data_IF_544446389764
#
_entry.id   IF_544446389764
#
_cell.length_a   1.000
_cell.length_b   1.000
_cell.length_c   1.000
_cell.angle_alpha   90.00
_cell.angle_beta   90.00
_cell.angle_gamma   90.00
#
_symmetry.space_group_name_H-M   'P 1'
#
loop_
_entity.id
_entity.type
_entity.pdbx_description
1 polymer ?
#
# COMPACT_ATOMS: atom_id res chain seq x y z
N UNK A 1 -11.61 1.38 11.22
CA UNK A 1 -9.93 1.36 11.64
C UNK A 1 -9.37 1.40 10.48
N UNK A 2 -8.85 2.60 9.94
CA UNK A 2 -8.07 2.93 8.83
C UNK A 2 -6.76 1.83 8.95
N UNK A 3 -5.91 1.39 7.93
CA UNK A 3 -4.68 0.29 7.93
C UNK A 3 -3.37 1.78 8.15
N UNK A 4 -3.07 1.77 8.93
CA UNK A 4 -1.84 2.19 9.34
C UNK A 4 -1.00 1.53 8.88
N UNK A 5 -0.26 1.94 7.68
CA UNK A 5 0.80 1.93 6.41
C UNK A 5 2.03 2.64 7.41
N UNK A 6 1.94 3.26 8.23
CA UNK A 6 3.59 3.19 9.05
C UNK A 6 3.81 1.92 9.90
N UNK A 7 2.33 1.42 10.57
CA UNK A 7 2.46 -0.06 10.96
C UNK A 7 3.05 -1.32 10.25
N UNK A 8 2.54 -1.07 8.90
CA UNK A 8 2.45 -1.90 7.92
C UNK A 8 4.13 -2.27 7.88
N UNK A 9 4.60 -1.10 7.39
CA UNK A 9 6.12 -0.90 7.31
C UNK A 9 7.13 -1.23 8.30
N UNK A 10 6.49 -0.85 9.62
CA UNK A 10 7.09 -0.95 10.74
C UNK A 10 7.98 0.12 10.86
N UNK A 11 7.38 1.46 10.10
CA UNK A 11 8.31 2.73 10.04
C UNK A 11 7.46 3.58 10.98
N UNK A 12 7.94 4.82 12.02
CA UNK A 12 7.66 5.80 12.34
C UNK A 12 7.03 6.63 11.57
N UNK A 13 5.90 7.82 12.08
CA UNK A 13 5.13 8.61 11.61
C UNK A 13 6.54 9.90 10.66
N UNK A 14 7.48 9.94 11.59
CA UNK A 14 8.67 10.39 11.24
C UNK A 14 9.30 9.68 10.52
N UNK A 15 8.69 8.32 9.56
CA UNK A 15 10.14 8.10 8.57
C UNK A 15 9.86 9.33 7.32
N UNK A 16 11.73 8.99 6.82
CA UNK A 16 12.34 9.79 5.45
C UNK A 16 11.68 9.16 4.28
N UNK A 17 11.69 9.32 3.47
CA UNK A 17 11.35 8.42 1.94
C UNK A 17 12.55 7.40 1.89
N UNK A 18 13.46 7.48 2.44
CA UNK A 18 14.45 6.11 2.69
C UNK A 18 13.59 5.07 3.83
N UNK A 19 13.56 5.40 4.55
CA UNK A 19 12.71 4.38 5.73
C UNK A 19 11.52 3.20 5.20
N UNK A 20 10.40 3.92 4.26
CA UNK A 20 9.75 2.71 3.46
C UNK A 20 10.47 1.82 2.84
N UNK A 21 11.73 2.18 1.95
CA UNK A 21 12.41 1.44 0.93
C UNK A 21 13.04 0.51 1.58
N UNK A 22 13.55 0.98 2.32
CA UNK A 22 14.66 -0.34 3.44
C UNK A 22 13.40 -1.30 4.65
N UNK A 23 11.96 -0.44 4.98
CA UNK A 23 11.24 -1.52 5.14
C UNK A 23 11.09 -3.05 4.55
N UNK A 24 10.37 -2.41 3.14
CA UNK A 24 10.01 -2.75 2.16
C UNK A 24 10.75 -3.95 1.54
N UNK A 25 12.36 -3.92 0.98
CA UNK A 25 13.02 -4.92 1.42
C UNK A 25 13.21 -5.93 2.45
N UNK A 26 13.21 -5.24 3.05
CA UNK A 26 13.07 -6.43 4.50
C UNK A 26 12.27 -7.27 5.04
N UNK A 27 10.61 -6.50 3.94
CA UNK A 27 9.45 -7.23 4.67
C UNK A 27 9.37 -8.17 3.29
N UNK A 28 9.46 -7.65 1.77
CA UNK A 28 9.98 -8.36 0.80
C UNK A 28 10.55 -10.22 0.80
N UNK A 29 11.37 -9.89 1.44
CA UNK A 29 12.54 -11.09 2.15
C UNK A 29 11.38 -11.61 2.70
N UNK A 30 11.29 -11.46 4.13
CA UNK A 30 10.91 -12.01 5.19
C UNK A 30 9.50 -12.65 5.11
N UNK A 31 8.53 -12.07 3.98
CA UNK A 31 7.55 -12.93 3.36
C UNK A 31 7.47 -13.07 1.82
N UNK A 32 8.47 -13.44 1.65
CA UNK A 32 8.56 -14.36 -0.07
C UNK A 32 7.92 -15.82 0.31
N UNK A 33 7.01 -15.84 -1.02
CA UNK A 33 6.74 -17.76 -0.46
C UNK A 33 7.78 -18.44 -1.20
N UNK A 34 8.85 -17.98 -1.22
CA UNK A 34 9.53 -19.06 -1.64
C UNK A 34 10.42 -19.40 0.06
N UNK A 35 10.17 -18.57 0.62
CA UNK A 35 10.66 -18.68 2.37
C UNK A 35 9.43 -19.52 3.77
N UNK A 36 8.25 -18.67 2.87
CA UNK A 36 7.19 -18.91 3.49
C UNK A 36 6.38 -20.10 3.06
N UNK A 37 6.60 -21.40 2.59
CA UNK A 37 6.07 -22.59 1.81
C UNK A 37 4.60 -22.77 2.37
N UNK A 38 4.77 -22.81 4.07
CA UNK A 38 3.26 -23.34 4.61
C UNK A 38 2.34 -21.79 4.47
N UNK A 39 2.80 -20.86 4.68
CA UNK A 39 2.50 -19.89 5.21
C UNK A 39 2.17 -18.84 4.03
N UNK A 40 1.89 -19.02 2.59
CA UNK A 40 1.62 -18.41 1.83
C UNK A 40 0.63 -17.38 1.52
N UNK A 41 -0.63 -18.11 2.06
CA UNK A 41 -1.98 -16.80 2.53
C UNK A 41 -1.38 -15.67 3.39
N UNK A 42 -0.89 -16.09 3.98
CA UNK A 42 -0.51 -14.95 5.23
C UNK A 42 0.23 -14.14 4.77
N UNK A 43 1.74 -15.01 3.78
CA UNK A 43 2.88 -14.02 3.54
C UNK A 43 1.81 -13.20 2.06
N UNK A 44 1.39 -13.60 1.23
CA UNK A 44 0.48 -12.74 0.03
C UNK A 44 -0.19 -11.68 0.67
N UNK A 45 -0.68 -11.71 1.84
CA UNK A 45 -1.59 -10.55 2.14
C UNK A 45 -0.62 -9.54 3.32
N UNK A 46 0.25 -10.39 3.52
CA UNK A 46 1.14 -9.40 3.92
C UNK A 46 1.66 -8.45 2.89
N UNK A 47 2.70 -9.26 2.08
CA UNK A 47 3.05 -8.63 0.96
C UNK A 47 2.06 -7.75 -0.11
N UNK A 48 0.89 -7.71 -0.25
CA UNK A 48 -0.17 -7.66 -0.51
C UNK A 48 -0.38 -5.80 0.13
N UNK A 49 -0.22 -5.88 1.80
CA UNK A 49 -0.20 -4.66 2.72
C UNK A 49 1.21 -3.83 2.33
N UNK A 50 2.38 -4.82 2.46
CA UNK A 50 3.39 -4.28 2.36
C UNK A 50 4.23 -3.23 1.43
N UNK A 51 3.72 -3.63 -0.54
CA UNK A 51 3.82 -2.87 -1.40
C UNK A 51 2.30 -1.63 -1.15
N UNK A 52 1.38 -2.12 -1.03
CA UNK A 52 0.62 -0.32 -0.51
C UNK A 52 0.94 0.56 0.17
N UNK A 53 1.77 -0.04 1.36
CA UNK A 53 2.07 0.68 2.15
C UNK A 53 3.11 1.71 1.55
N UNK A 54 3.89 0.67 1.23
CA UNK A 54 5.41 1.12 0.10
C UNK A 54 4.73 2.27 -1.15
N UNK A 55 3.95 2.03 -1.71
CA UNK A 55 3.68 3.10 -2.74
C UNK A 55 2.98 3.89 -2.47
N UNK A 56 2.67 4.52 -0.66
CA UNK A 56 2.02 5.35 -0.30
C UNK A 56 2.68 6.13 0.37
N UNK A 57 3.74 5.62 0.92
CA UNK A 57 4.67 6.24 1.97
C UNK A 57 6.22 6.56 1.28
N UNK A 58 6.15 5.90 -0.11
CA UNK A 58 7.00 6.44 -1.06
C UNK A 58 7.38 7.41 -2.14
N UNK A 59 6.03 7.51 -2.29
CA UNK A 59 5.40 8.61 -3.25
C UNK A 59 5.25 9.75 -2.14
N UNK A 60 5.38 11.31 -2.08
CA UNK A 60 4.73 12.12 -0.91
C UNK A 60 3.45 12.95 -1.90
N UNK A 61 2.81 12.45 -3.15
CA UNK A 61 2.11 13.03 -3.45
C UNK A 61 0.69 11.84 -2.99
N UNK A 62 1.06 10.84 -2.76
CA UNK A 62 0.37 9.67 -2.31
C UNK A 62 0.08 9.55 -0.69
N UNK A 63 1.31 10.48 -0.19
CA UNK A 63 1.31 10.19 1.05
C UNK A 63 1.02 11.55 1.56
N UNK A 64 0.83 12.41 0.94
CA UNK A 64 0.04 13.60 1.31
C UNK A 64 -1.42 13.41 1.17
N UNK A 65 -1.52 12.87 0.13
CA UNK A 65 -3.28 12.29 0.04
C UNK A 65 -3.79 11.59 1.00
N UNK A 66 -2.91 10.44 1.86
CA UNK A 66 -3.30 9.85 2.68
C UNK A 66 -3.47 10.45 4.51
N UNK A 67 -2.09 11.31 4.43
CA UNK A 67 -1.93 12.48 5.85
C UNK A 67 -3.30 13.18 5.48
N UNK A 68 -3.84 13.55 4.14
CA UNK A 68 -5.48 14.33 4.71
C UNK A 68 -6.85 13.45 4.48
N UNK A 69 -6.80 12.28 2.73
CA UNK A 69 -7.93 11.87 3.28
C UNK A 69 -8.18 10.45 3.74
N UNK A 70 -7.02 10.30 4.24
CA UNK A 70 -7.03 8.73 5.00
C UNK A 70 -6.88 7.50 3.59
N UNK A 71 -6.90 6.26 4.10
CA UNK A 71 -7.33 5.28 3.09
C UNK A 71 -8.50 5.39 1.80
N UNK A 72 -9.32 5.69 2.36
CA UNK A 72 -10.41 6.38 1.07
C UNK A 72 -9.75 7.09 0.30
N UNK A 73 -9.14 8.22 0.38
CA UNK A 73 -8.68 9.02 -0.35
C UNK A 73 -7.57 8.18 -1.87
N UNK A 74 -7.00 7.48 -1.26
CA UNK A 74 -6.36 6.52 -2.26
C UNK A 74 -7.40 5.18 -3.18
N UNK A 75 -8.22 4.48 -2.36
CA UNK A 75 -8.97 3.59 -3.19
C UNK A 75 -9.12 3.92 -4.00
N UNK A 76 -9.75 6.02 -4.09
CA UNK A 76 -10.40 6.20 -5.57
C UNK A 76 -8.84 6.66 -6.66
N UNK A 77 -7.71 6.16 -6.17
CA UNK A 77 -7.13 6.18 -7.33
C UNK A 77 -6.79 4.57 -7.33
N UNK A 78 -6.39 4.23 -9.01
CA UNK A 78 -6.51 3.35 -9.33
C UNK A 78 -5.11 2.14 -9.07
N UNK A 79 -5.33 1.35 -8.03
CA UNK A 79 -4.63 0.71 -7.29
C UNK A 79 -4.13 -0.15 -8.73
N UNK A 80 -2.54 -0.44 -8.89
CA UNK A 80 -2.05 -1.59 -9.44
C UNK A 80 -2.05 -2.79 -9.16
N UNK A 81 -3.55 -3.49 -9.80
CA UNK A 81 -3.96 -4.97 -9.81
C UNK A 81 -5.29 -5.56 -9.52
N UNK A 82 -6.04 -4.12 -8.94
CA UNK A 82 -7.52 -4.86 -9.24
C UNK A 82 -8.13 -4.15 -10.09
N UNK A 83 -8.17 -5.86 -11.14
CA UNK A 83 -9.34 -5.27 -11.78
C UNK A 83 -10.21 -6.49 -11.05
N UNK A 84 -11.63 -4.81 -11.11
CA UNK A 84 -12.95 -5.41 -10.43
C UNK A 84 -13.59 -4.06 -10.48
N UNK A 85 -14.04 -4.01 -11.51
CA UNK A 85 -15.37 -3.35 -11.82
C UNK A 85 -16.17 -2.60 -11.14
N UNK A 86 -16.86 -1.48 -11.38
CA UNK A 86 -17.78 -0.46 -11.00
C UNK A 86 -17.75 1.05 -11.37
N UNK A 87 -18.01 1.18 -12.25
CA UNK A 87 -18.78 2.66 -12.57
C UNK A 87 -18.23 3.76 -12.30
N UNK A 88 -17.18 4.34 -12.99
CA UNK A 88 -17.40 5.86 -13.39
C UNK A 88 -17.79 6.05 -15.04
N UNK A 89 -19.14 6.62 -14.94
CA UNK A 89 -19.15 7.55 -15.98
C UNK A 89 -19.63 8.99 -15.65
N UNK A 90 -18.47 9.52 -15.38
CA UNK A 90 -18.74 10.88 -15.07
C UNK A 90 -19.18 11.54 -16.05
N UNK A 91 -20.13 12.07 -16.62
CA UNK A 91 -20.62 12.94 -17.52
C UNK A 91 -19.83 14.02 -18.19
N UNK A 92 -19.95 13.81 -19.54
CA UNK A 92 -19.34 14.55 -20.22
C UNK A 92 -20.96 14.99 -21.19
N UNK A 93 -21.52 16.40 -20.93
CA UNK A 93 -22.66 17.20 -21.67
C UNK A 93 -22.18 17.97 -22.56
N UNK A 94 -22.05 17.92 -23.83
CA UNK A 94 -22.58 19.48 -24.66
C UNK A 94 -24.36 19.61 -24.63
#
# INVERSE_FOLDING_TARGET
MGVDYYEVLNVGRNATDDDPKKAYRKLTMRWHPDENPTDKKEAEAKFKKISEAYEVLSDPHKRTTYDQHGEEGLKDMPAPGTSGNGGFPNGFNP
#
